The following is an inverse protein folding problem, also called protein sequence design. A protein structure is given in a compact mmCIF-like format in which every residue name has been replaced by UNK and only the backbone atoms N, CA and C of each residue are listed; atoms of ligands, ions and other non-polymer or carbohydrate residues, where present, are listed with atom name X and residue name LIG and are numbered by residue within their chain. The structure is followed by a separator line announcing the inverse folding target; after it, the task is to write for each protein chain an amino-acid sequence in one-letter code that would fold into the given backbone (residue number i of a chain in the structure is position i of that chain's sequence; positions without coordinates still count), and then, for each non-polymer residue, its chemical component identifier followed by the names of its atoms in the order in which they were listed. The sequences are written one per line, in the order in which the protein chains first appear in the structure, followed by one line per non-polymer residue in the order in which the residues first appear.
data_IF_337468744394
#
_entry.id   IF_337468744394
#
_cell.length_a   1.000
_cell.length_b   1.000
_cell.length_c   1.000
_cell.angle_alpha   90.00
_cell.angle_beta   90.00
_cell.angle_gamma   90.00
#
_symmetry.space_group_name_H-M   'P 1'
#
loop_
_entity.id
_entity.type
_entity.pdbx_description
1 polymer ?
#
# COMPACT_ATOMS: atom_id res chain seq x y z
N UNK A 1 -35.81 -1.20 7.11
CA UNK A 1 -36.49 -2.44 6.35
C UNK A 1 -35.68 -3.63 6.38
N UNK A 2 -35.23 -4.55 7.46
CA UNK A 2 -34.61 -5.48 7.28
C UNK A 2 -35.27 -6.76 6.62
N UNK A 3 -34.75 -7.56 5.92
CA UNK A 3 -34.47 -8.51 5.84
C UNK A 3 -33.85 -9.22 4.64
N UNK A 4 -33.24 -10.19 4.71
CA UNK A 4 -33.02 -11.38 4.22
C UNK A 4 -30.84 -11.87 4.30
N UNK A 5 -31.13 -12.41 5.61
CA UNK A 5 -30.21 -13.50 5.97
C UNK A 5 -30.35 -14.80 5.38
N UNK A 6 -29.77 -15.45 4.53
CA UNK A 6 -29.90 -16.66 4.32
C UNK A 6 -28.94 -17.08 4.52
N UNK A 7 -29.26 -18.67 5.70
CA UNK A 7 -28.18 -19.42 6.27
C UNK A 7 -27.92 -20.33 5.26
N UNK A 8 -26.31 -20.70 5.35
CA UNK A 8 -25.88 -22.25 4.58
C UNK A 8 -25.63 -22.74 5.92
N UNK A 9 -26.08 -23.91 6.17
CA UNK A 9 -26.27 -25.06 6.81
C UNK A 9 -25.23 -26.11 5.85
N UNK A 10 -24.45 -26.73 6.91
CA UNK A 10 -23.43 -27.69 6.73
C UNK A 10 -23.84 -28.91 6.52
N UNK A 11 -23.01 -29.86 5.34
CA UNK A 11 -23.76 -31.21 5.85
C UNK A 11 -22.68 -32.32 5.02
N UNK A 12 -21.72 -32.48 5.73
CA UNK A 12 -20.52 -33.28 5.44
C UNK A 12 -21.39 -34.65 5.01
N UNK A 13 -20.65 -35.39 4.10
CA UNK A 13 -20.94 -37.10 4.13
C UNK A 13 -19.63 -37.28 2.80
N UNK A 14 -18.71 -38.41 3.81
CA UNK A 14 -17.88 -38.83 3.28
C UNK A 14 -18.53 -40.11 2.63
N UNK A 15 -17.91 -40.34 1.42
CA UNK A 15 -18.26 -41.62 0.67
C UNK A 15 -16.87 -41.69 -0.26
N UNK A 16 -16.16 -43.08 -0.12
CA UNK A 16 -15.04 -43.96 -0.28
C UNK A 16 -15.01 -44.16 -2.23
N UNK A 17 -13.98 -43.90 -3.09
CA UNK A 17 -13.62 -44.61 -3.48
C UNK A 17 -13.97 -45.43 -4.85
N UNK A 18 -13.76 -44.93 -5.64
CA UNK A 18 -13.14 -46.29 -6.85
C UNK A 18 -12.39 -45.44 -7.78
N UNK A 19 -11.51 -46.34 -8.34
CA UNK A 19 -10.38 -45.73 -9.35
C UNK A 19 -11.00 -46.17 -10.75
N UNK A 20 -11.52 -45.09 -11.83
CA UNK A 20 -11.97 -45.75 -12.87
C UNK A 20 -10.77 -44.86 -14.03
N UNK A 21 -9.40 -45.12 -14.31
CA UNK A 21 -8.78 -44.66 -15.57
C UNK A 21 -9.53 -44.41 -16.27
N UNK A 22 -10.07 -43.15 -16.60
CA UNK A 22 -10.22 -42.19 -17.53
C UNK A 22 -9.33 -41.52 -18.83
N UNK A 23 -9.01 -41.81 -19.89
CA UNK A 23 -8.69 -41.00 -20.85
C UNK A 23 -8.64 -39.49 -20.94
N UNK A 24 -7.70 -38.85 -20.64
CA UNK A 24 -8.21 -37.13 -20.14
C UNK A 24 -7.96 -36.76 -21.69
N UNK A 25 -9.30 -36.36 -21.61
CA UNK A 25 -9.84 -35.20 -22.82
C UNK A 25 -9.58 -33.88 -22.21
N UNK A 26 -8.32 -33.13 -22.34
CA UNK A 26 -8.13 -32.13 -21.55
C UNK A 26 -9.32 -31.27 -22.01
N UNK A 27 -9.91 -30.70 -20.65
CA UNK A 27 -10.84 -29.36 -21.01
C UNK A 27 -9.95 -28.29 -21.47
N UNK A 28 -9.64 -27.85 -22.99
CA UNK A 28 -9.32 -26.92 -23.17
C UNK A 28 -10.48 -25.37 -22.64
N UNK A 29 -10.31 -25.18 -21.66
CA UNK A 29 -10.82 -23.72 -21.29
C UNK A 29 -10.99 -22.40 -22.82
N UNK A 30 -12.27 -22.13 -22.58
CA UNK A 30 -12.27 -21.01 -23.58
C UNK A 30 -11.11 -20.49 -23.77
N UNK A 31 -10.03 -20.53 -24.94
CA UNK A 31 -9.48 -19.50 -25.13
C UNK A 31 -10.06 -18.16 -24.96
N UNK A 32 -9.87 -17.27 -24.16
CA UNK A 32 -10.65 -15.59 -24.53
C UNK A 32 -9.33 -14.93 -25.01
N UNK A 33 -9.01 -14.87 -25.89
CA UNK A 33 -8.24 -13.48 -26.51
C UNK A 33 -7.82 -12.04 -25.92
N UNK A 34 -7.15 -12.41 -25.11
CA UNK A 34 -7.13 -11.06 -24.30
C UNK A 34 -7.07 -9.89 -25.30
N UNK A 35 -7.51 -8.76 -24.55
CA UNK A 35 -7.73 -7.27 -25.16
C UNK A 35 -6.69 -6.20 -24.95
N UNK A 36 -6.16 -5.53 -25.68
CA UNK A 36 -5.27 -4.98 -25.09
C UNK A 36 -6.13 -3.21 -25.30
N UNK A 37 -5.23 -2.48 -24.36
CA UNK A 37 -6.27 -0.84 -24.50
C UNK A 37 -6.16 -0.64 -26.16
N UNK A 38 -7.09 0.29 -27.04
CA UNK A 38 -6.94 0.78 -28.03
C UNK A 38 -5.53 1.78 -27.97
N UNK A 39 -5.41 2.68 -26.72
CA UNK A 39 -3.90 3.53 -27.27
C UNK A 39 -3.26 3.01 -27.77
N UNK A 40 -2.63 1.69 -27.50
CA UNK A 40 -1.78 1.21 -27.70
C UNK A 40 -1.74 0.55 -29.18
N UNK A 41 -2.53 0.83 -30.02
CA UNK A 41 -3.09 0.02 -31.63
C UNK A 41 -2.34 0.09 -32.66
N UNK A 42 -2.05 1.48 -32.35
CA UNK A 42 -0.72 1.99 -33.31
C UNK A 42 0.79 1.58 -33.20
N UNK A 43 0.72 1.18 -31.81
CA UNK A 43 2.33 0.70 -31.60
C UNK A 43 2.34 -1.03 -31.95
N UNK A 44 1.40 -1.75 -31.44
CA UNK A 44 1.16 -2.59 -31.95
C UNK A 44 1.24 -3.21 -33.48
N UNK A 45 0.54 -1.86 -34.44
CA UNK A 45 0.41 -2.46 -35.78
C UNK A 45 1.75 -1.95 -36.32
N UNK A 46 2.79 -1.11 -35.37
CA UNK A 46 3.97 -0.93 -36.25
C UNK A 46 5.03 -1.82 -35.73
N UNK A 47 4.86 -2.66 -35.37
CA UNK A 47 5.72 -3.45 -34.16
C UNK A 47 6.60 -2.83 -33.27
N UNK A 48 5.90 -1.73 -32.58
CA UNK A 48 6.52 -0.93 -31.83
C UNK A 48 6.65 -1.85 -30.31
N UNK A 49 5.03 -2.42 -30.07
CA UNK A 49 4.80 -3.32 -29.15
C UNK A 49 4.30 -4.23 -29.25
N UNK A 50 4.58 -5.45 -28.64
CA UNK A 50 4.52 -6.53 -28.98
C UNK A 50 2.26 -6.50 -28.81
N UNK A 51 1.74 -7.63 -29.61
CA UNK A 51 0.75 -8.04 -28.91
C UNK A 51 0.21 -8.25 -27.77
N UNK A 52 -0.56 -7.99 -27.09
CA UNK A 52 -1.75 -7.90 -25.51
C UNK A 52 -1.04 -9.85 -25.18
N UNK A 53 -1.43 -10.66 -26.02
CA UNK A 53 -1.00 -12.28 -25.33
C UNK A 53 0.78 -12.18 -25.30
N UNK A 54 1.11 -11.23 -25.82
CA UNK A 54 2.56 -11.34 -26.05
C UNK A 54 3.46 -10.75 -24.99
N UNK A 55 2.41 -9.43 -23.79
CA UNK A 55 2.87 -8.83 -22.87
C UNK A 55 2.64 -9.46 -21.81
N UNK A 56 1.18 -10.10 -21.79
CA UNK A 56 0.85 -10.58 -20.18
C UNK A 56 1.66 -12.09 -19.83
N UNK A 57 1.17 -11.97 -18.70
CA UNK A 57 1.70 -13.17 -18.06
C UNK A 57 0.99 -14.72 -18.30
N UNK A 58 1.62 -15.69 -18.37
CA UNK A 58 0.98 -16.94 -19.26
C UNK A 58 -0.37 -17.65 -18.52
N UNK A 59 -0.31 -16.62 -16.79
CA UNK A 59 -1.33 -17.00 -16.21
C UNK A 59 -1.44 -15.49 -15.20
N UNK A 60 -2.46 -14.20 -16.04
CA UNK A 60 -2.32 -13.57 -15.62
C UNK A 60 -2.91 -13.15 -14.67
N UNK A 61 -3.49 -12.09 -13.74
CA UNK A 61 -4.44 -11.97 -12.18
C UNK A 61 -5.55 -11.52 -12.85
N UNK A 62 -6.55 -12.44 -12.83
CA UNK A 62 -8.01 -12.15 -13.04
C UNK A 62 -8.52 -11.24 -11.74
N UNK A 63 -8.75 -9.84 -11.84
CA UNK A 63 -9.03 -9.02 -11.17
C UNK A 63 -10.68 -8.79 -11.21
N UNK A 64 -11.23 -9.32 -9.90
CA UNK A 64 -12.81 -8.97 -10.13
C UNK A 64 -13.07 -7.27 -9.70
N UNK A 65 -13.85 -6.63 -11.13
CA UNK A 65 -14.37 -5.61 -11.18
C UNK A 65 -15.41 -5.38 -10.74
N UNK A 66 -16.32 -4.80 -9.08
CA UNK A 66 -17.26 -4.61 -8.32
C UNK A 66 -18.34 -4.11 -9.10
N UNK A 67 -18.09 -2.99 -9.68
CA UNK A 67 -19.15 -2.49 -10.73
C UNK A 67 -19.38 -2.58 -11.94
N UNK A 68 -18.51 -3.74 -12.69
CA UNK A 68 -18.69 -3.99 -13.70
C UNK A 68 -17.51 -3.81 -14.67
N UNK A 69 -17.68 -4.49 -15.63
CA UNK A 69 -16.61 -4.36 -16.72
C UNK A 69 -16.01 -2.91 -17.35
N UNK A 70 -15.40 -2.13 -17.59
CA UNK A 70 -15.14 -0.64 -17.43
C UNK A 70 -15.04 -0.66 -18.91
N UNK A 71 -14.91 1.12 -19.46
CA UNK A 71 -14.82 1.31 -20.32
C UNK A 71 -12.94 1.99 -20.89
N UNK A 72 -12.37 1.52 -21.80
CA UNK A 72 -11.06 2.17 -22.08
C UNK A 72 -11.16 3.62 -22.33
N UNK A 73 -10.22 4.51 -21.80
CA UNK A 73 -9.28 5.81 -21.98
C UNK A 73 -9.95 7.08 -21.33
N UNK A 74 -9.59 8.27 -21.14
CA UNK A 74 -9.69 9.07 -20.34
C UNK A 74 -8.73 9.37 -20.07
N UNK A 75 -8.64 10.28 -18.58
CA UNK A 75 -7.98 11.04 -17.82
C UNK A 75 -8.45 11.30 -16.57
N UNK A 76 -7.76 10.92 -15.20
CA UNK A 76 -8.01 10.86 -14.03
C UNK A 76 -7.37 12.15 -13.31
N UNK A 77 -7.96 13.14 -12.74
CA UNK A 77 -7.64 14.03 -12.36
C UNK A 77 -7.94 13.90 -10.67
N UNK A 78 -5.99 14.32 -10.48
CA UNK A 78 -5.89 14.34 -8.88
C UNK A 78 -5.32 15.61 -8.89
N UNK A 79 -5.29 15.83 -7.56
CA UNK A 79 -4.24 16.95 -6.56
C UNK A 79 -3.52 16.51 -5.63
N UNK A 80 -2.16 17.61 -5.85
CA UNK A 80 -1.25 16.97 -4.96
C UNK A 80 -0.87 18.75 -4.27
N UNK A 81 0.42 18.45 -3.52
CA UNK A 81 0.29 19.58 -2.90
C UNK A 81 2.46 19.86 -2.78
N UNK A 82 2.11 19.18 -3.66
CA UNK A 82 4.26 18.88 -4.07
C UNK A 82 4.59 17.39 -3.98
N UNK A 83 6.38 17.73 -4.15
CA UNK A 83 6.98 16.47 -4.03
C UNK A 83 6.87 15.89 -2.99
N UNK A 84 6.87 16.19 -1.36
CA UNK A 84 6.50 15.32 -0.56
C UNK A 84 5.28 15.23 -0.08
N UNK A 85 4.47 14.92 -1.02
CA UNK A 85 3.34 14.32 -1.17
C UNK A 85 2.77 12.99 -2.52
N UNK A 86 3.87 12.78 -2.16
CA UNK A 86 4.10 11.17 -3.36
C UNK A 86 2.96 10.58 -2.73
N UNK A 87 2.19 10.64 -1.46
CA UNK A 87 1.37 9.82 -1.23
C UNK A 87 0.26 9.53 -1.83
N UNK A 88 0.05 10.39 -2.69
CA UNK A 88 -1.61 10.75 -3.62
C UNK A 88 -0.87 10.28 -4.85
N UNK A 89 0.08 10.02 -5.62
CA UNK A 89 0.77 8.96 -6.59
C UNK A 89 0.90 7.03 -5.66
N UNK A 90 1.38 7.11 -4.57
CA UNK A 90 1.14 5.63 -4.29
C UNK A 90 -0.02 4.94 -3.54
N UNK A 91 -0.90 5.39 -3.87
CA UNK A 91 -2.47 5.06 -3.56
C UNK A 91 -3.17 4.45 -5.16
N UNK A 92 -2.70 4.87 -6.35
CA UNK A 92 -3.11 4.11 -7.64
C UNK A 92 -2.23 3.45 -7.63
N UNK A 93 -1.09 3.52 -7.61
CA UNK A 93 0.22 2.43 -8.06
C UNK A 93 0.69 1.88 -7.24
N UNK A 94 -0.12 1.35 -6.28
CA UNK A 94 0.19 0.10 -4.93
C UNK A 94 0.49 -1.34 -4.92
N UNK A 95 1.46 -1.95 -5.70
CA UNK A 95 1.78 -3.10 -6.43
C UNK A 95 3.01 -3.58 -5.84
N UNK A 96 2.40 -4.63 -4.45
CA UNK A 96 3.23 -5.90 -3.72
C UNK A 96 3.18 -7.06 -4.52
N UNK A 97 3.80 -7.71 -3.66
CA UNK A 97 4.21 -9.09 -3.99
C UNK A 97 2.53 -9.84 -3.32
N UNK A 98 2.23 -9.58 -2.44
CA UNK A 98 0.54 -9.97 -2.09
C UNK A 98 0.09 -8.91 -1.13
N UNK A 99 -0.96 -8.65 -1.51
CA UNK A 99 -2.29 -7.28 -0.64
C UNK A 99 -3.32 -7.56 0.02
N UNK A 100 -3.81 -7.01 0.68
CA UNK A 100 -4.88 -6.83 1.64
C UNK A 100 -6.10 -7.35 0.44
N UNK A 101 -7.20 -8.24 0.38
CA UNK A 101 -8.25 -8.15 0.04
C UNK A 101 -9.39 -6.86 -0.07
N UNK A 102 -10.09 -6.21 -0.66
CA UNK A 102 -10.98 -5.19 -0.53
C UNK A 102 -11.80 -4.76 0.86
N UNK A 103 -11.91 -6.36 1.70
CA UNK A 103 -12.87 -5.77 2.93
C UNK A 103 -11.84 -6.01 3.99
N UNK A 104 -10.53 -5.89 3.65
CA UNK A 104 -8.96 -6.06 4.40
C UNK A 104 -9.10 -7.09 5.53
N UNK A 105 -9.98 -8.62 5.18
CA UNK A 105 -10.16 -9.95 5.77
C UNK A 105 -9.06 -10.69 5.46
N UNK A 106 -8.47 -10.35 4.22
CA UNK A 106 -7.62 -11.78 4.01
C UNK A 106 -6.59 -11.13 3.46
N UNK A 107 -5.25 -11.84 3.20
CA UNK A 107 -4.11 -11.83 2.38
C UNK A 107 -4.13 -12.26 0.92
N UNK A 108 -4.41 -11.61 -0.38
CA UNK A 108 -4.67 -12.62 -1.33
C UNK A 108 -3.40 -12.05 -2.74
N UNK A 109 -3.25 -13.19 -3.67
CA UNK A 109 -2.23 -12.94 -4.31
C UNK A 109 -2.63 -11.83 -5.20
N UNK A 110 -1.48 -10.82 -5.69
CA UNK A 110 -1.55 -9.86 -6.40
C UNK A 110 -0.02 -9.89 -7.69
N UNK A 111 1.48 -9.37 -7.45
CA UNK A 111 2.34 -9.68 -7.92
C UNK A 111 3.05 -11.46 -8.41
N UNK A 112 2.52 -11.51 -6.96
CA UNK A 112 2.64 -13.14 -7.05
C UNK A 112 1.63 -13.86 -7.39
N UNK A 113 1.58 -14.70 -7.86
CA UNK A 113 0.85 -16.01 -8.12
C UNK A 113 0.04 -16.71 -6.85
N UNK A 114 1.35 -16.98 -5.90
CA UNK A 114 0.61 -17.42 -4.60
C UNK A 114 1.77 -17.82 -3.64
N UNK A 115 1.57 -18.49 -2.62
CA UNK A 115 2.49 -19.05 -1.52
C UNK A 115 2.25 -20.19 -0.92
N UNK A 116 3.33 -20.59 -0.70
CA UNK A 116 3.25 -21.99 0.69
C UNK A 116 4.10 -21.92 1.60
N UNK A 117 3.65 -22.41 2.74
CA UNK A 117 4.81 -22.11 3.86
C UNK A 117 4.76 -23.44 4.50
N UNK A 118 5.87 -23.88 5.17
CA UNK A 118 5.96 -24.88 5.91
C UNK A 118 5.29 -25.08 7.09
N UNK A 119 5.19 -26.50 7.94
CA UNK A 119 3.89 -26.63 9.23
C UNK A 119 3.98 -25.82 10.20
N UNK A 120 5.41 -25.07 10.53
CA UNK A 120 5.37 -24.40 11.62
C UNK A 120 5.88 -22.87 10.96
N UNK A 121 5.39 -22.86 10.29
CA UNK A 121 5.39 -21.16 9.36
C UNK A 121 6.76 -20.31 9.95
N UNK A 122 7.91 -21.08 9.39
CA UNK A 122 9.23 -20.97 9.99
C UNK A 122 9.90 -20.68 8.25
N UNK A 123 9.19 -21.19 7.24
CA UNK A 123 9.70 -21.17 6.14
C UNK A 123 8.13 -20.65 4.77
N UNK A 124 8.49 -19.91 4.11
CA UNK A 124 7.41 -19.09 3.20
C UNK A 124 8.16 -19.36 1.62
N UNK A 125 7.11 -19.70 1.08
CA UNK A 125 7.53 -19.82 -0.56
C UNK A 125 6.70 -18.71 -1.08
N UNK A 126 7.51 -18.01 -2.04
CA UNK A 126 6.23 -16.93 -2.63
C UNK A 126 7.01 -17.13 -4.40
N UNK A 127 5.41 -17.73 -5.15
CA UNK A 127 5.76 -18.09 -6.27
C UNK A 127 5.21 -16.61 -7.05
N UNK A 128 5.84 -16.54 -8.25
CA UNK A 128 6.10 -15.41 -9.56
C UNK A 128 5.04 -16.17 -10.67
N UNK A 129 4.04 -15.29 -11.02
CA UNK A 129 3.71 -15.25 -12.37
C UNK A 129 4.47 -16.04 -13.60
N UNK A 130 4.47 -16.92 -13.94
CA UNK A 130 5.76 -17.25 -15.49
C UNK A 130 5.11 -16.23 -16.65
N UNK A 131 6.75 -15.25 -17.05
CA UNK A 131 6.21 -14.23 -17.66
C UNK A 131 6.07 -13.07 -17.81
N UNK A 132 6.43 -12.58 -16.32
CA UNK A 132 5.89 -11.06 -15.48
C UNK A 132 6.92 -10.52 -16.43
N UNK A 133 6.91 -9.32 -16.52
CA UNK A 133 7.54 -8.26 -17.12
C UNK A 133 7.56 -6.81 -16.17
N UNK A 134 8.60 -6.24 -16.33
CA UNK A 134 8.61 -4.55 -16.16
C UNK A 134 8.17 -3.98 -17.12
N UNK A 135 7.72 -2.53 -16.81
CA UNK A 135 7.11 -1.67 -17.61
C UNK A 135 7.82 -1.27 -18.75
N UNK A 136 9.04 -1.46 -19.32
CA UNK A 136 9.77 -1.45 -20.37
C UNK A 136 10.00 -2.83 -20.76
N UNK A 137 9.31 -3.47 -20.91
CA UNK A 137 9.28 -5.10 -21.20
C UNK A 137 10.41 -6.22 -20.71
N UNK A 138 11.05 -5.98 -19.90
CA UNK A 138 12.02 -6.53 -19.82
C UNK A 138 11.54 -7.81 -18.45
N UNK A 139 12.39 -8.80 -18.40
CA UNK A 139 11.49 -10.07 -17.82
C UNK A 139 11.24 -9.53 -15.90
N UNK A 140 10.51 -10.21 -15.25
CA UNK A 140 10.63 -9.90 -13.73
C UNK A 140 10.72 -11.20 -13.63
N UNK A 141 11.82 -11.70 -12.61
CA UNK A 141 12.20 -12.66 -11.98
C UNK A 141 11.92 -13.04 -10.98
N UNK A 142 12.98 -14.06 -10.72
CA UNK A 142 13.33 -13.96 -8.97
C UNK A 142 14.26 -13.68 -8.63
N UNK A 143 15.12 -13.17 -9.35
CA UNK A 143 16.48 -12.16 -9.62
C UNK A 143 16.45 -11.09 -8.99
N UNK A 144 15.04 -10.44 -9.48
CA UNK A 144 15.11 -9.44 -8.90
C UNK A 144 14.68 -9.09 -7.51
N UNK A 145 13.92 -10.09 -7.03
CA UNK A 145 13.80 -10.23 -5.65
C UNK A 145 14.94 -10.44 -4.61
N UNK A 146 16.31 -11.10 -5.44
CA UNK A 146 17.61 -11.29 -5.32
C UNK A 146 17.99 -10.11 -5.24
N UNK A 147 18.41 -9.51 -5.89
CA UNK A 147 19.25 -7.86 -6.34
C UNK A 147 18.38 -7.22 -5.16
N UNK A 148 16.87 -7.26 -4.50
CA UNK A 148 16.72 -5.99 -3.60
C UNK A 148 17.19 -6.84 -1.94
N UNK A 149 17.65 -8.00 -2.27
CA UNK A 149 17.80 -8.94 -0.95
C UNK A 149 19.29 -8.47 -0.55
N UNK A 150 20.25 -8.55 -1.83
CA UNK A 150 21.46 -9.14 -1.80
C UNK A 150 21.83 -7.68 -1.45
N UNK A 151 21.91 -7.42 -2.80
CA UNK A 151 21.88 -5.58 -3.23
C UNK A 151 21.53 -3.97 -2.35
N UNK A 152 20.24 -4.54 -2.11
CA UNK A 152 19.90 -3.18 -0.98
C UNK A 152 19.52 -4.03 0.00
N UNK A 153 18.90 -4.17 0.54
CA UNK A 153 18.45 -4.91 1.89
C UNK A 153 19.89 -4.91 2.96
N UNK A 154 20.96 -5.75 1.72
CA UNK A 154 22.07 -6.36 2.27
C UNK A 154 23.09 -5.49 2.45
N UNK A 155 22.99 -4.00 2.01
CA UNK A 155 23.58 -3.04 1.57
C UNK A 155 23.45 -1.81 2.97
N UNK A 156 24.47 -1.85 3.70
CA UNK A 156 24.35 -1.05 5.10
C UNK A 156 24.27 0.48 4.87
N UNK A 157 24.51 0.83 4.11
CA UNK A 157 24.79 2.36 3.44
C UNK A 157 23.20 2.82 2.96
N UNK A 158 22.32 1.59 2.60
CA UNK A 158 21.12 1.70 1.98
C UNK A 158 19.99 1.60 2.70
N UNK A 159 20.14 0.65 3.75
CA UNK A 159 19.21 -0.43 4.58
C UNK A 159 20.12 -0.59 5.83
N UNK A 160 20.21 0.85 6.75
CA UNK A 160 21.45 0.51 7.63
C UNK A 160 21.12 -0.87 9.03
N UNK A 161 19.42 -0.82 9.11
CA UNK A 161 19.21 -1.91 10.07
C UNK A 161 17.96 -2.58 9.69
N UNK A 162 17.75 -4.06 9.68
CA UNK A 162 17.12 -5.06 8.82
C UNK A 162 15.49 -4.69 9.63
N UNK A 163 14.76 -4.36 9.01
CA UNK A 163 13.53 -4.32 8.89
C UNK A 163 12.46 -5.50 9.92
N UNK A 164 12.07 -5.19 11.09
CA UNK A 164 11.53 -5.71 12.16
C UNK A 164 11.05 -7.31 11.47
N UNK A 165 9.79 -7.14 10.40
CA UNK A 165 9.27 -8.76 9.85
C UNK A 165 10.04 -9.30 8.80
N UNK A 166 11.65 -8.84 8.64
CA UNK A 166 12.73 -9.73 8.03
C UNK A 166 13.70 -9.97 9.29
N UNK A 167 13.50 -9.79 10.03
CA UNK A 167 14.29 -10.15 11.49
C UNK A 167 13.78 -11.88 12.28
N UNK A 168 15.37 -12.24 12.01
CA UNK A 168 15.36 -13.45 13.01
C UNK A 168 15.46 -13.20 14.46
N UNK A 169 15.66 -14.27 15.70
CA UNK A 169 15.22 -13.85 16.98
C UNK A 169 16.65 -13.39 17.21
N UNK A 170 17.52 -13.48 16.82
CA UNK A 170 19.05 -12.18 16.98
C UNK A 170 18.85 -11.08 16.11
N UNK A 171 18.00 -10.71 15.55
CA UNK A 171 18.30 -9.42 15.07
C UNK A 171 18.74 -9.65 13.50
N UNK A 172 19.42 -10.63 12.90
CA UNK A 172 19.80 -10.91 11.72
C UNK A 172 18.80 -10.74 10.35
N UNK A 173 18.89 -10.85 9.00
CA UNK A 173 17.97 -10.55 8.39
C UNK A 173 17.58 -12.43 8.29
N UNK A 174 16.46 -12.53 7.87
CA UNK A 174 15.75 -13.94 7.82
C UNK A 174 16.70 -14.19 6.21
N UNK A 175 17.11 -15.50 5.73
CA UNK A 175 17.45 -15.99 4.55
C UNK A 175 16.48 -15.84 3.60
N UNK A 176 17.04 -15.44 2.13
CA UNK A 176 16.38 -15.74 0.73
C UNK A 176 16.86 -16.16 0.07
N UNK A 177 16.16 -17.25 -0.34
CA UNK A 177 17.04 -18.27 -1.40
C UNK A 177 15.96 -18.09 -2.92
N UNK A 178 16.60 -18.40 -4.16
CA UNK A 178 16.38 -18.31 -5.55
C UNK A 178 15.91 -19.66 -5.23
N UNK A 179 14.70 -20.17 -5.82
CA UNK A 179 14.14 -21.97 -5.78
C UNK A 179 14.13 -22.08 -7.10
N UNK A 180 13.89 -21.35 -8.18
CA UNK A 180 13.87 -21.17 -9.19
C UNK A 180 13.87 -19.85 -9.85
N UNK A 181 13.45 -19.68 -11.35
CA UNK A 181 13.33 -18.25 -11.73
C UNK A 181 11.77 -17.64 -11.71
N UNK A 182 11.15 -18.32 -11.05
CA UNK A 182 9.29 -17.59 -10.23
C UNK A 182 9.43 -18.34 -8.86
N UNK A 183 10.29 -18.68 -8.20
CA UNK A 183 9.79 -18.85 -7.03
C UNK A 183 11.01 -18.53 -6.12
N UNK A 184 10.97 -18.00 -5.07
CA UNK A 184 11.41 -17.32 -4.06
C UNK A 184 11.33 -17.76 -2.28
N UNK A 185 12.06 -18.70 -1.62
CA UNK A 185 12.14 -18.95 -0.30
C UNK A 185 12.29 -17.91 0.76
N UNK A 186 11.64 -17.46 2.10
CA UNK A 186 12.09 -17.17 3.11
C UNK A 186 12.26 -18.17 4.20
N UNK A 187 13.23 -17.90 5.42
CA UNK A 187 13.67 -18.56 6.28
C UNK A 187 13.74 -18.22 7.00
N UNK A 188 13.37 -18.37 8.56
CA UNK A 188 13.27 -17.54 9.50
C UNK A 188 13.67 -18.78 10.54
N UNK A 189 14.53 -18.54 11.82
CA UNK A 189 15.00 -19.06 12.77
C UNK A 189 14.00 -19.36 13.82
N UNK A 190 12.37 -18.90 13.38
CA UNK A 190 11.29 -19.00 14.78
C UNK A 190 10.27 -19.13 13.60
N UNK A 191 8.92 -19.82 13.82
CA UNK A 191 7.40 -19.06 13.10
C UNK A 191 7.64 -17.76 13.53
N UNK A 192 7.17 -17.23 11.69
CA UNK A 192 6.60 -16.16 11.30
C UNK A 192 5.45 -16.03 10.67
N UNK A 193 4.23 -15.70 11.61
CA UNK A 193 2.77 -15.90 11.54
C UNK A 193 1.96 -14.96 10.86
N UNK A 194 2.82 -13.67 11.35
CA UNK A 194 3.16 -12.21 10.55
C UNK A 194 3.54 -11.84 8.93
N UNK A 195 4.35 -13.04 8.66
CA UNK A 195 4.75 -12.49 7.29
C UNK A 195 4.31 -11.93 5.98
N UNK A 196 2.75 -12.61 5.65
CA UNK A 196 2.23 -12.95 4.90
C UNK A 196 1.50 -11.15 4.63
N UNK A 197 1.19 -10.68 6.05
CA UNK A 197 0.19 -9.34 6.74
C UNK A 197 1.65 -8.48 6.38
N UNK A 198 2.41 -8.65 6.55
CA UNK A 198 4.13 -7.68 6.23
C UNK A 198 4.34 -7.39 5.26
N UNK A 199 4.05 -8.51 4.20
CA UNK A 199 4.45 -8.64 3.22
C UNK A 199 3.44 -7.39 2.28
N UNK A 200 2.17 -7.61 2.83
CA UNK A 200 1.02 -7.28 2.00
C UNK A 200 0.97 -5.90 2.26
N UNK A 201 1.91 -5.37 3.23
CA UNK A 201 2.05 -3.99 3.50
C UNK A 201 2.87 -3.03 3.21
N UNK A 202 3.95 -4.10 2.03
CA UNK A 202 4.94 -3.30 1.85
C UNK A 202 4.69 -3.43 0.22
N UNK A 203 5.05 -1.42 -0.26
CA UNK A 203 4.78 -1.05 -1.46
C UNK A 203 5.30 -1.67 -2.56
N UNK A 204 6.50 -2.83 -2.41
CA UNK A 204 6.72 -3.16 -3.55
C UNK A 204 7.92 -2.46 -4.51
N UNK A 205 7.62 -1.53 -4.42
CA UNK A 205 8.16 -0.27 -5.43
C UNK A 205 8.00 1.24 -5.58
N UNK A 206 7.44 1.59 -4.41
CA UNK A 206 7.30 3.16 -4.72
C UNK A 206 6.98 4.52 -3.37
N UNK A 207 7.61 3.81 -2.50
CA UNK A 207 7.20 4.97 -1.48
C UNK A 207 8.50 5.08 -0.83
N UNK A 208 9.40 4.24 -0.48
CA UNK A 208 10.73 4.54 -0.33
C UNK A 208 11.77 2.88 -0.57
N UNK A 209 12.79 3.26 -0.33
CA UNK A 209 13.89 2.24 -0.59
C UNK A 209 13.73 0.87 0.28
N UNK A 210 13.02 1.19 1.90
CA UNK A 210 13.18 0.86 2.87
C UNK A 210 11.70 -0.41 2.48
N UNK A 211 10.59 -0.15 1.71
CA UNK A 211 9.81 -0.88 1.54
C UNK A 211 10.19 -1.75 0.29
N UNK A 212 10.36 -1.43 -0.49
CA UNK A 212 10.85 -2.38 -1.78
C UNK A 212 11.11 -3.89 -0.56
N UNK A 213 10.85 -4.80 -2.02
CA UNK A 213 10.64 -5.99 -1.73
C UNK A 213 11.32 -7.12 -3.18
N UNK A 214 11.21 -6.35 -4.38
CA UNK A 214 11.62 -6.77 -5.06
C UNK A 214 12.07 -5.08 -5.89
N UNK A 215 13.36 -5.70 -6.92
CA UNK A 215 13.46 -3.55 -7.69
C UNK A 215 14.10 -4.25 -9.33
N UNK A 216 13.49 -3.43 -10.08
CA UNK A 216 14.35 -3.78 -11.23
C UNK A 216 15.97 -4.04 -11.25
N UNK A 217 16.41 -5.06 -11.40
CA UNK A 217 17.91 -5.05 -10.97
C UNK A 217 18.54 -4.50 -12.12
N UNK A 218 17.96 -5.05 -13.94
CA UNK A 218 18.16 -4.47 -15.17
C UNK A 218 18.59 -3.27 -15.14
N UNK A 219 18.08 -2.01 -14.56
CA UNK A 219 18.02 -1.14 -14.25
C UNK A 219 18.69 0.03 -13.41
N UNK A 220 18.76 -0.76 -12.00
CA UNK A 220 19.21 -0.20 -10.64
C UNK A 220 20.82 -0.74 -11.01
N UNK A 221 20.99 -1.24 -11.37
CA UNK A 221 22.38 -1.93 -11.19
C UNK A 221 23.47 -0.80 -11.69
N UNK A 222 23.01 -0.24 -12.79
CA UNK A 222 23.73 1.60 -13.62
C UNK A 222 24.33 2.31 -12.63
N UNK A 223 23.43 2.18 -11.11
CA UNK A 223 23.83 2.93 -10.07
C UNK A 223 23.78 2.20 -8.85
N UNK A 224 24.60 1.43 -9.21
CA UNK A 224 25.48 0.52 -7.45
C UNK A 224 26.64 -0.14 -7.46
N UNK A 225 27.14 0.09 -6.76
CA UNK A 225 29.06 0.35 -7.00
C UNK A 225 29.34 -1.02 -7.44
N UNK A 226 28.71 -1.92 -6.89
CA UNK A 226 29.19 -3.36 -6.92
C UNK A 226 29.13 -3.87 -8.27
N UNK A 227 28.15 -3.18 -9.17
CA UNK A 227 27.78 -3.28 -10.66
C UNK A 227 28.71 -2.17 -11.61
N UNK A 228 28.53 -0.97 -11.18
CA UNK A 228 29.18 -0.14 -12.16
C UNK A 228 30.64 0.34 -11.82
N UNK A 229 31.10 0.83 -12.82
CA UNK A 229 32.86 1.55 -12.68
C UNK A 229 32.71 2.76 -12.04
N UNK A 230 33.57 2.87 -10.77
CA UNK A 230 33.61 4.03 -9.56
C UNK A 230 33.47 5.58 -10.69
N UNK A 231 34.28 5.56 -11.53
CA UNK A 231 34.56 7.10 -12.50
C UNK A 231 32.96 6.90 -13.28
N UNK A 232 32.08 5.99 -13.55
CA UNK A 232 30.86 6.20 -14.18
C UNK A 232 30.07 6.45 -13.03
N UNK A 233 29.68 5.92 -12.18
CA UNK A 233 29.07 6.27 -11.27
C UNK A 233 29.15 7.60 -10.36
N UNK A 234 30.04 7.88 -10.25
CA UNK A 234 31.10 9.41 -9.81
C UNK A 234 30.46 10.52 -10.53
N UNK A 235 30.61 9.90 -12.01
CA UNK A 235 30.46 11.27 -13.23
C UNK A 235 28.83 11.17 -13.00
N UNK A 236 27.95 10.03 -12.81
CA UNK A 236 26.35 10.69 -12.23
C UNK A 236 25.73 10.46 -11.41
N UNK A 237 26.49 10.52 -10.46
CA UNK A 237 26.29 11.49 -9.19
C UNK A 237 26.41 12.93 -9.03
N UNK A 238 27.65 12.99 -9.94
CA UNK A 238 27.56 14.65 -9.69
C UNK A 238 26.65 15.36 -11.07
N UNK A 239 26.67 14.90 -12.18
CA UNK A 239 25.95 15.17 -13.33
C UNK A 239 24.36 15.04 -12.73
N UNK A 240 23.87 14.33 -11.98
CA UNK A 240 22.78 14.43 -10.80
C UNK A 240 22.60 15.67 -9.52
N UNK A 241 23.81 15.90 -9.05
CA UNK A 241 24.21 17.13 -8.06
C UNK A 241 23.89 16.55 -6.78
N UNK A 242 24.04 15.34 -6.50
CA UNK A 242 24.09 14.72 -5.40
C UNK A 242 25.58 14.66 -4.97
N UNK A 243 25.67 14.31 -3.85
CA UNK A 243 27.21 14.09 -3.20
C UNK A 243 27.32 12.77 -2.40
N UNK A 244 26.45 11.62 -3.00
CA UNK A 244 27.51 10.38 -2.88
C UNK A 244 25.98 9.67 -3.23
N UNK A 245 26.78 8.06 -3.85
CA UNK A 245 25.60 7.36 -4.82
C UNK A 245 23.95 6.87 -3.93
N UNK A 246 24.58 6.67 -2.74
CA UNK A 246 23.34 6.63 -2.36
C UNK A 246 22.50 7.33 -2.15
N UNK A 247 22.23 8.76 -2.41
CA UNK A 247 21.26 9.81 -2.70
C UNK A 247 20.65 9.45 -4.40
N UNK A 248 21.29 9.56 -5.19
CA UNK A 248 21.33 8.95 -6.95
C UNK A 248 20.69 7.65 -6.70
N UNK A 249 20.85 6.77 -5.81
CA UNK A 249 20.02 5.57 -5.68
C UNK A 249 19.09 5.12 -5.52
N UNK A 250 18.93 6.43 -4.29
CA UNK A 250 17.71 6.12 -3.50
C UNK A 250 15.97 7.25 -4.32
N UNK A 251 17.46 8.12 -5.40
CA UNK A 251 15.90 9.06 -6.32
C UNK A 251 15.36 7.79 -7.37
N UNK A 252 16.48 7.12 -7.69
CA UNK A 252 16.54 5.72 -9.50
C UNK A 252 15.68 5.35 -8.90
N UNK A 253 15.60 4.73 -7.34
CA UNK A 253 15.07 3.37 -7.33
C UNK A 253 13.52 3.98 -7.27
N UNK A 254 12.95 4.48 -7.35
CA UNK A 254 11.51 5.22 -7.02
C UNK A 254 10.86 6.16 -8.10
N UNK A 255 9.72 5.34 -8.70
CA UNK A 255 9.33 5.71 -10.01
C UNK A 255 9.02 7.43 -10.28
N UNK A 256 8.80 7.60 -9.39
CA UNK A 256 7.96 8.83 -9.00
C UNK A 256 8.90 10.30 -9.06
N UNK A 257 10.24 10.21 -8.94
CA UNK A 257 11.57 10.76 -8.51
C UNK A 257 12.32 10.71 -9.87
N UNK A 258 12.71 9.93 -10.31
CA UNK A 258 13.61 9.18 -11.22
C UNK A 258 12.44 9.24 -12.93
N UNK A 259 11.49 9.17 -12.71
CA UNK A 259 10.38 9.22 -13.87
C UNK A 259 10.75 7.95 -14.93
N UNK A 260 11.90 7.20 -15.11
CA UNK A 260 12.36 6.50 -15.75
C UNK A 260 12.51 5.08 -15.04
N UNK A 261 12.76 4.98 -13.77
CA UNK A 261 12.87 3.38 -13.66
C UNK A 261 11.45 2.52 -13.29
N UNK A 262 11.66 1.52 -14.47
CA UNK A 262 10.64 0.48 -14.70
C UNK A 262 9.50 -0.20 -13.54
N UNK A 263 8.62 -0.28 -13.64
CA UNK A 263 7.32 -0.46 -12.69
C UNK A 263 6.54 -1.91 -13.05
N UNK A 264 6.07 -2.58 -12.25
CA UNK A 264 4.85 -2.95 -12.41
C UNK A 264 3.71 -2.77 -11.88
N UNK A 265 3.72 -1.49 -11.71
CA UNK A 265 1.86 -0.56 -11.54
C UNK A 265 1.30 -0.37 -12.68
N UNK A 266 0.24 -0.14 -12.36
CA UNK A 266 -0.99 -0.05 -13.95
C UNK A 266 -0.73 1.06 -14.57
N UNK A 267 0.01 2.02 -13.79
CA UNK A 267 0.27 3.42 -14.06
C UNK A 267 1.80 3.40 -13.73
N UNK A 268 2.55 4.23 -15.32
CA UNK A 268 3.96 4.66 -14.55
C UNK A 268 4.28 6.25 -15.34
N UNK A 269 5.24 6.87 -14.76
CA UNK A 269 5.35 7.79 -15.03
C UNK A 269 5.18 8.33 -16.58
N UNK A 270 5.12 9.33 -16.96
CA UNK A 270 4.68 9.70 -18.70
C UNK A 270 6.32 10.52 -18.87
N UNK A 271 6.56 10.06 -20.07
CA UNK A 271 8.03 11.06 -20.43
C UNK A 271 9.06 11.36 -19.94
N UNK A 272 9.12 10.63 -18.68
CA UNK A 272 10.15 11.03 -17.25
C UNK A 272 9.61 11.63 -16.54
N UNK A 273 8.60 12.22 -16.42
CA UNK A 273 7.46 13.10 -15.15
C UNK A 273 7.77 12.58 -14.23
N UNK A 274 7.60 13.83 -13.57
CA UNK A 274 7.86 13.32 -11.89
C UNK A 274 6.95 14.10 -10.64
N UNK A 275 7.23 13.95 -9.64
CA UNK A 275 6.60 14.64 -8.34
C UNK A 275 6.89 16.25 -8.55
N UNK A 276 8.39 16.50 -9.36
CA UNK A 276 8.48 17.84 -9.31
C UNK A 276 7.88 19.11 -10.07
N UNK A 277 7.19 18.34 -10.99
CA UNK A 277 6.49 18.84 -11.81
C UNK A 277 5.05 19.44 -11.80
N UNK A 278 4.94 20.51 -12.45
CA UNK A 278 3.24 21.44 -11.81
C UNK A 278 2.05 20.53 -12.26
N UNK A 279 2.46 19.97 -13.01
CA UNK A 279 1.11 18.47 -13.45
C UNK A 279 2.33 16.92 -13.29
N UNK A 280 1.88 15.77 -12.26
CA UNK A 280 2.87 15.01 -12.10
C UNK A 280 1.59 14.21 -13.40
N UNK A 281 2.01 13.49 -14.47
CA UNK A 281 1.55 12.69 -14.74
C UNK A 281 2.42 11.37 -15.17
N UNK A 282 0.90 10.15 -15.25
CA UNK A 282 1.24 8.94 -15.12
C UNK A 282 0.64 8.39 -16.71
N UNK A 283 1.13 7.49 -17.04
CA UNK A 283 0.12 6.87 -18.22
C UNK A 283 0.28 5.11 -18.05
N UNK A 284 -0.88 4.19 -18.54
CA UNK A 284 -0.95 2.69 -19.13
C UNK A 284 0.31 2.27 -18.96
N UNK A 285 0.85 1.38 -18.01
CA UNK A 285 1.44 0.59 -18.13
C UNK A 285 1.23 -0.67 -19.64
N UNK A 286 2.35 -0.57 -20.31
CA UNK A 286 1.50 -1.73 -21.41
C UNK A 286 1.88 -3.19 -21.36
N UNK A 287 2.65 -3.07 -20.07
CA UNK A 287 2.79 -4.67 -19.68
C UNK A 287 2.17 -4.99 -18.03
N UNK A 288 1.56 -4.60 -17.78
CA UNK A 288 0.43 -4.71 -16.61
C UNK A 288 0.03 -5.77 -16.64
N UNK A 289 -0.13 -6.48 -15.53
CA UNK A 289 -0.23 -8.25 -15.74
C UNK A 289 -1.32 -8.10 -15.48
N UNK A 290 -2.43 -7.57 -14.79
CA UNK A 290 -3.99 -7.81 -14.63
C UNK A 290 -4.84 -7.93 -15.75
N UNK A 291 -6.16 -8.73 -15.67
CA UNK A 291 -7.01 -8.30 -16.86
C UNK A 291 -8.07 -8.68 -15.89
N UNK A 292 -9.48 -7.89 -16.81
CA UNK A 292 -10.74 -8.17 -16.04
C UNK A 292 -11.48 -9.74 -16.19
N UNK A 293 -12.08 -10.11 -16.04
CA UNK A 293 -13.08 -11.59 -16.35
C UNK A 293 -13.50 -11.85 -17.90
N UNK A 294 -13.17 -10.89 -18.46
CA UNK A 294 -13.89 -10.55 -19.84
C UNK A 294 -11.85 -10.86 -20.19
N UNK A 295 -11.36 -10.59 -20.03
CA UNK A 295 -9.82 -10.32 -20.54
C UNK A 295 -9.51 -9.28 -21.06
N UNK A 296 -9.79 -8.40 -20.65
CA UNK A 296 -9.32 -6.78 -20.88
C UNK A 296 -8.33 -6.43 -19.86
N UNK A 297 -7.24 -6.22 -20.73
CA UNK A 297 -5.91 -6.13 -19.55
C UNK A 297 -6.36 -4.09 -19.33
N UNK A 298 -6.57 -4.63 -17.72
CA UNK A 298 -6.24 -3.37 -16.56
C UNK A 298 -5.44 -2.82 -16.86
N UNK A 299 -5.17 -1.02 -16.36
CA UNK A 299 -6.11 -0.63 -16.01
C UNK A 299 -6.97 -0.06 -17.51
N UNK A 300 -8.50 0.26 -17.28
CA UNK A 300 -9.37 1.08 -18.07
C UNK A 300 -8.87 2.62 -18.25
N UNK A 301 -8.52 3.35 -17.26
CA UNK A 301 -7.87 4.75 -17.66
C UNK A 301 -6.81 4.62 -18.39
N UNK A 302 -6.50 5.73 -19.10
CA UNK A 302 -5.36 6.22 -20.47
C UNK A 302 -4.43 7.13 -19.22
N UNK A 303 -4.78 7.58 -18.43
CA UNK A 303 -3.66 8.65 -17.78
C UNK A 303 -4.45 8.78 -16.59
N UNK A 304 -3.39 9.26 -15.81
CA UNK A 304 -4.00 9.59 -14.12
C UNK A 304 -2.89 11.28 -14.29
N UNK A 305 -3.00 12.00 -14.21
CA UNK A 305 -2.88 13.78 -13.74
C UNK A 305 -3.10 13.84 -12.23
N UNK A 306 -1.83 14.44 -11.50
CA UNK A 306 -1.77 15.05 -10.67
C UNK A 306 -1.27 16.46 -10.69
N UNK A 307 -1.86 17.43 -10.24
CA UNK A 307 -2.32 19.08 -10.77
C UNK A 307 -1.57 19.12 -9.36
N UNK A 308 -0.33 19.98 -8.91
CA UNK A 308 0.19 20.95 -7.98
C UNK A 308 -0.89 21.95 -7.27
N UNK A 309 -1.44 21.57 -6.00
CA UNK A 309 -1.46 23.05 -5.39
C UNK A 309 -0.59 23.16 -4.68
N UNK A 310 -0.37 24.62 -4.44
CA UNK A 310 0.12 25.57 -3.29
C UNK A 310 -0.58 25.30 -2.14
N UNK A 311 -1.39 25.02 -1.65
CA UNK A 311 -2.18 24.85 -0.45
C UNK A 311 -3.58 23.87 -0.18
N UNK A 312 -3.94 23.28 0.75
CA UNK A 312 -5.00 23.20 0.84
C UNK A 312 -6.34 23.09 0.21
N UNK A 313 -6.64 24.94 0.84
CA UNK A 313 -7.92 25.52 0.24
C UNK A 313 -7.78 25.93 -1.20
N UNK A 314 -6.95 26.03 -1.74
CA UNK A 314 -6.68 25.49 -3.48
C UNK A 314 -7.33 24.69 -3.78
N UNK A 315 -6.79 23.38 -3.89
CA UNK A 315 -6.90 22.51 -3.85
C UNK A 315 -8.64 21.75 -3.43
N UNK A 316 -9.47 22.13 -2.23
CA UNK A 316 -10.26 21.98 -1.58
C UNK A 316 -11.49 22.89 -2.92
N UNK A 317 -11.02 23.85 -3.25
CA UNK A 317 -11.76 24.93 -4.15
C UNK A 317 -11.68 24.03 -5.09
N UNK A 318 -10.86 23.27 -5.99
CA UNK A 318 -11.10 22.83 -6.92
C UNK A 318 -11.56 21.18 -6.63
N UNK A 319 -11.43 20.89 -5.70
CA UNK A 319 -12.65 19.85 -5.77
C UNK A 319 -14.34 20.60 -5.61
N UNK A 320 -14.60 21.19 -4.70
CA UNK A 320 -15.94 22.08 -5.07
C UNK A 320 -15.99 22.51 -6.52
N UNK A 321 -15.18 22.99 -7.29
CA UNK A 321 -15.24 23.07 -8.90
C UNK A 321 -15.80 22.00 -9.75
N UNK A 322 -15.56 20.52 -9.03
CA UNK A 322 -15.45 19.34 -10.38
C UNK A 322 -14.52 19.29 -11.00
N UNK A 323 -13.55 20.06 -10.72
CA UNK A 323 -11.68 20.23 -11.32
C UNK A 323 -10.95 18.74 -11.24
N UNK A 324 -11.21 18.17 -10.40
CA UNK A 324 -11.36 16.75 -9.48
C UNK A 324 -11.68 15.49 -9.58
N UNK A 325 -11.28 14.46 -10.03
CA UNK A 325 -12.35 13.77 -10.59
C UNK A 325 -12.44 12.34 -8.98
N UNK A 326 -11.24 12.15 -8.56
CA UNK A 326 -11.52 11.48 -7.25
C UNK A 326 -10.22 11.58 -6.14
N UNK A 327 -10.45 12.15 -5.06
CA UNK A 327 -9.57 12.92 -4.36
C UNK A 327 -10.12 12.42 -2.92
N UNK A 328 -9.45 12.42 -1.79
CA UNK A 328 -9.74 11.82 -0.16
C UNK A 328 -9.07 13.10 0.78
N UNK A 329 -7.21 12.72 0.51
CA UNK A 329 -6.30 13.61 0.67
C UNK A 329 -6.33 14.91 0.65
N UNK A 330 -6.00 15.53 2.06
CA UNK A 330 -6.24 17.10 2.08
C UNK A 330 -7.66 17.40 1.58
N UNK A 331 -8.70 16.86 1.24
CA UNK A 331 -10.21 17.38 1.42
C UNK A 331 -10.19 17.48 2.94
N UNK A 332 -10.77 18.78 3.85
CA UNK A 332 -10.50 18.74 5.02
C UNK A 332 -12.24 18.61 5.21
N UNK A 333 -12.58 18.17 6.52
CA UNK A 333 -13.71 17.49 7.35
C UNK A 333 -14.75 18.86 7.13
N UNK A 334 -13.97 19.96 7.38
CA UNK A 334 -15.08 21.24 7.67
C UNK A 334 -15.27 22.10 6.71
N UNK A 335 -14.63 21.37 4.98
CA UNK A 335 -15.15 21.48 4.26
C UNK A 335 -16.56 20.43 3.71
N UNK A 336 -16.89 19.49 4.21
CA UNK A 336 -17.97 18.48 3.97
C UNK A 336 -18.93 19.06 3.73
N UNK A 337 -19.53 20.21 4.12
CA UNK A 337 -20.83 20.81 3.98
C UNK A 337 -20.67 21.79 2.85
N UNK A 338 -19.99 22.22 2.11
CA UNK A 338 -19.51 23.05 0.97
C UNK A 338 -19.23 21.88 -0.36
N UNK A 339 -18.72 20.98 0.42
CA UNK A 339 -18.62 19.76 -0.64
C UNK A 339 -19.61 19.03 -1.19
N UNK A 340 -20.58 19.38 -0.03
CA UNK A 340 -22.26 18.16 -0.17
C UNK A 340 -22.91 19.47 -0.73
N UNK A 341 -23.11 20.47 -0.85
CA UNK A 341 -23.84 21.50 -1.21
C UNK A 341 -23.77 21.80 -2.72
N UNK A 342 -22.47 21.71 -3.11
CA UNK A 342 -21.75 22.02 -4.57
C UNK A 342 -21.52 20.03 -5.39
N UNK A 343 -21.93 19.52 -4.51
CA UNK A 343 -21.99 18.16 -5.39
C UNK A 343 -22.73 17.89 -6.82
N UNK A 344 -24.09 19.13 -7.15
CA UNK A 344 -24.95 18.94 -8.29
C UNK A 344 -24.08 19.16 -9.37
N UNK A 345 -23.71 20.84 -8.92
CA UNK A 345 -22.78 21.43 -9.76
C UNK A 345 -21.36 21.34 -10.34
N UNK A 346 -20.88 20.76 -9.15
CA UNK A 346 -19.76 20.40 -9.76
C UNK A 346 -19.48 19.17 -10.08
N UNK A 347 -20.27 17.91 -10.40
CA UNK A 347 -20.82 16.71 -11.26
C UNK A 347 -20.09 15.63 -10.43
N UNK A 348 -20.15 15.65 -8.70
CA UNK A 348 -19.32 15.07 -7.96
C UNK A 348 -20.02 14.32 -6.81
N UNK A 349 -19.46 13.32 -6.73
CA UNK A 349 -20.29 12.88 -4.82
C UNK A 349 -19.36 12.41 -3.53
N UNK A 350 -19.60 13.19 -2.50
CA UNK A 350 -19.20 13.14 -1.56
C UNK A 350 -19.53 11.85 -0.61
N UNK A 351 -18.28 10.73 -0.60
CA UNK A 351 -18.21 9.68 -0.07
C UNK A 351 -17.40 10.08 1.45
N UNK A 352 -17.92 9.24 2.70
CA UNK A 352 -17.46 8.89 3.55
C UNK A 352 -16.96 7.29 4.09
N UNK A 353 -15.84 7.53 3.97
CA UNK A 353 -15.04 5.89 4.70
C UNK A 353 -14.90 5.71 6.20
N UNK A 354 -15.12 4.95 7.01
CA UNK A 354 -15.04 4.16 8.51
C UNK A 354 -13.04 3.67 7.78
N UNK A 355 -12.58 4.53 8.93
CA UNK A 355 -11.04 4.20 9.10
C UNK A 355 -10.43 3.27 9.95
N UNK A 356 -9.69 2.27 9.29
CA UNK A 356 -9.18 0.93 9.97
C UNK A 356 -8.41 1.58 11.03
N UNK A 357 -7.77 2.88 11.13
CA UNK A 357 -7.21 3.27 12.38
C UNK A 357 -7.92 3.97 13.18
N UNK A 358 -8.48 3.16 14.58
CA UNK A 358 -9.28 3.63 15.47
C UNK A 358 -9.28 4.97 16.03
N UNK A 359 -8.72 6.09 15.22
CA UNK A 359 -8.64 7.49 15.81
C UNK A 359 -8.06 8.11 15.22
N UNK A 360 -8.73 9.38 14.59
CA UNK A 360 -8.30 10.70 13.82
C UNK A 360 -7.40 11.60 14.66
N UNK A 361 -7.25 11.23 16.51
CA UNK A 361 -6.25 12.26 16.95
C UNK A 361 -6.02 11.08 17.92
N UNK A 362 -4.78 10.99 18.70
CA UNK A 362 -4.15 10.21 20.00
C UNK A 362 -3.31 11.04 20.99
N UNK A 363 -3.14 10.70 22.41
CA UNK A 363 -2.35 10.98 22.87
C UNK A 363 -1.15 9.64 22.83
N UNK A 364 -0.38 9.94 22.71
CA UNK A 364 0.99 8.83 22.98
C UNK A 364 1.86 8.75 23.63
N UNK A 365 2.14 8.04 24.58
CA UNK A 365 3.06 8.32 25.78
C UNK A 365 4.61 7.45 25.28
N UNK A 366 5.31 8.21 25.78
CA UNK A 366 6.24 7.82 25.43
C UNK A 366 6.73 7.30 26.76
N UNK A 367 6.19 5.45 26.78
CA UNK A 367 6.60 4.88 28.01
C UNK A 367 8.13 3.93 28.19
N UNK A 368 9.44 4.44 27.08
CA UNK A 368 10.52 4.49 27.26
C UNK A 368 11.20 5.90 27.69
N UNK A 369 10.81 6.95 28.35
CA UNK A 369 11.58 7.81 28.15
C UNK A 369 12.33 7.50 29.63
N UNK A 370 13.94 7.91 29.13
CA UNK A 370 14.54 7.89 30.65
C UNK A 370 15.48 9.37 30.64
N UNK A 371 15.06 10.41 29.68
CA UNK A 371 16.37 11.55 30.38
C UNK A 371 15.92 12.29 31.03
N UNK A 372 14.56 11.88 31.93
CA UNK A 372 14.34 12.48 33.10
C UNK A 372 13.42 11.27 33.71
N UNK A 373 14.25 10.84 34.98
CA UNK A 373 13.18 9.80 35.36
C UNK A 373 11.79 10.07 35.91
N UNK A 374 11.83 10.94 36.70
CA UNK A 374 10.27 11.84 37.40
C UNK A 374 9.31 11.62 36.11
N UNK A 375 9.52 12.33 35.32
CA UNK A 375 8.63 12.20 34.27
C UNK A 375 8.26 10.76 33.52
N UNK A 376 9.33 10.05 32.98
CA UNK A 376 9.54 8.79 32.97
C UNK A 376 8.45 7.77 33.77
N UNK A 377 8.78 7.98 34.93
CA UNK A 377 7.45 7.15 35.87
C UNK A 377 6.08 7.77 35.84
N UNK A 378 6.20 8.92 35.47
CA UNK A 378 4.52 9.73 35.64
C UNK A 378 3.65 8.76 33.82
N UNK A 379 4.53 9.40 32.82
CA UNK A 379 4.71 8.41 31.63
C UNK A 379 4.08 7.06 31.67
N UNK A 380 4.67 6.30 32.40
CA UNK A 380 4.13 4.51 32.78
C UNK A 380 3.45 4.76 33.70
N UNK A 381 2.67 5.72 34.17
CA UNK A 381 1.76 5.39 35.20
C UNK A 381 0.83 5.02 34.65
N UNK A 382 0.34 3.94 34.78
CA UNK A 382 -1.41 3.64 34.40
C UNK A 382 -2.08 4.77 34.36
N UNK A 383 -2.84 4.96 36.10
CA UNK A 383 -3.65 5.70 36.55
C UNK A 383 -3.37 7.42 35.73
N UNK A 384 -2.16 8.03 36.03
CA UNK A 384 -2.05 9.38 35.09
C UNK A 384 -2.86 9.44 33.80
N UNK A 385 -2.40 8.08 32.77
CA UNK A 385 -2.96 7.90 31.31
C UNK A 385 -4.85 7.54 31.48
N UNK A 386 -4.95 7.13 32.41
CA UNK A 386 -6.23 6.76 32.71
C UNK A 386 -7.20 8.20 33.00
N UNK A 387 -6.53 9.60 33.91
CA UNK A 387 -7.19 10.54 34.15
C UNK A 387 -6.81 11.48 33.35
N UNK A 388 -6.11 11.58 31.86
CA UNK A 388 -5.61 12.25 30.83
C UNK A 388 -6.85 12.01 30.37
N UNK A 389 -7.48 10.59 29.73
CA UNK A 389 -8.29 10.70 29.40
C UNK A 389 -9.79 10.49 29.54
N UNK A 390 -10.10 10.11 30.88
CA UNK A 390 -11.41 11.26 31.60
C UNK A 390 -10.97 12.83 31.32
N UNK A 391 -10.16 13.44 31.01
CA UNK A 391 -10.35 14.55 31.19
C UNK A 391 -10.26 15.53 29.50
N UNK A 392 -10.61 14.61 28.67
CA UNK A 392 -10.71 14.40 27.45
C UNK A 392 -12.28 15.04 27.27
N UNK A 393 -12.58 16.10 26.54
CA UNK A 393 -14.15 16.46 26.11
C UNK A 393 -14.17 16.12 24.48
N UNK A 394 -14.44 14.92 24.87
CA UNK A 394 -14.72 14.05 23.11
C UNK A 394 -15.71 14.30 22.19
N UNK A 395 -17.21 14.63 22.97
CA UNK A 395 -18.18 14.98 22.69
C UNK A 395 -17.90 16.37 21.82
N UNK A 396 -17.26 17.55 22.62
CA UNK A 396 -16.84 18.82 22.31
C UNK A 396 -15.89 18.51 20.80
N UNK A 397 -14.90 17.91 21.05
CA UNK A 397 -14.17 17.57 19.78
C UNK A 397 -15.14 16.85 18.54
N UNK A 398 -15.53 16.28 18.74
CA UNK A 398 -16.88 15.91 18.02
C UNK A 398 -17.41 17.01 17.39
N UNK A 399 -18.18 17.06 17.96
CA UNK A 399 -18.98 18.48 17.34
C UNK A 399 -18.45 19.81 16.85
N UNK A 400 -16.79 19.77 17.22
CA UNK A 400 -16.42 21.42 16.67
C UNK A 400 -15.27 20.81 15.60
N UNK A 401 -15.06 19.97 15.89
CA UNK A 401 -13.91 19.37 14.31
C UNK A 401 -14.21 18.54 13.73
N UNK A 402 -15.62 17.83 14.08
CA UNK A 402 -16.14 16.30 12.97
C UNK A 402 -17.82 16.69 12.79
N UNK A 403 -18.02 17.61 13.04
CA UNK A 403 -19.54 18.27 12.64
C UNK A 403 -20.53 16.99 13.40
N UNK A 404 -20.25 16.88 14.35
CA UNK A 404 -21.03 15.71 15.24
C UNK A 404 -21.07 14.22 14.49
N UNK A 405 -20.06 14.08 13.37
CA UNK A 405 -19.44 12.61 12.77
C UNK A 405 -18.70 12.05 13.49
N UNK A 406 -19.08 10.46 13.57
CA UNK A 406 -18.25 9.98 14.43
C UNK A 406 -18.57 9.14 15.14
N UNK A 407 -17.89 8.42 15.98
CA UNK A 407 -18.20 7.90 17.15
C UNK A 407 -16.54 8.66 18.57
N UNK A 408 -17.00 8.84 19.54
CA UNK A 408 -16.08 8.93 20.95
C UNK A 408 -15.66 8.00 21.10
N UNK A 409 -14.70 7.14 21.17
CA UNK A 409 -13.88 5.89 21.20
C UNK A 409 -12.63 6.41 21.87
N UNK A 410 -11.77 4.89 22.09
CA UNK A 410 -10.56 4.29 22.32
C UNK A 410 -9.79 4.26 20.96
N UNK A 411 -8.39 4.94 20.75
CA UNK A 411 -7.80 4.29 19.60
C UNK A 411 -7.29 2.83 19.52
N UNK A 412 -8.28 2.35 19.27
CA UNK A 412 -8.54 0.99 19.07
C UNK A 412 -8.70 0.33 17.64
N UNK A 413 -8.63 -0.70 16.64
CA UNK A 413 -9.27 -0.72 15.60
C UNK A 413 -10.40 -0.88 15.42
N UNK A 414 -10.92 -0.61 14.04
CA UNK A 414 -12.74 -0.45 14.06
C UNK A 414 -13.44 -1.79 14.23
N UNK A 415 -14.38 -1.69 14.36
CA UNK A 415 -15.11 -3.13 14.28
C UNK A 415 -15.17 -3.85 13.40
N UNK A 416 -15.17 -3.62 12.27
CA UNK A 416 -14.95 -3.86 11.31
C UNK A 416 -13.40 -4.94 11.16
N UNK A 417 -12.88 -4.67 11.91
CA UNK A 417 -11.46 -5.21 11.48
C UNK A 417 -11.00 -6.57 12.35
N UNK A 418 -10.36 -6.99 11.98
CA UNK A 418 -9.85 -8.52 12.47
C UNK A 418 -9.45 -8.57 13.80
N UNK A 419 -8.50 -7.55 14.11
CA UNK A 419 -8.01 -7.35 15.26
C UNK A 419 -8.87 -6.26 16.39
N UNK A 420 -10.15 -6.52 16.28
CA UNK A 420 -10.86 -5.70 16.86
C UNK A 420 -11.12 -6.22 18.36
N UNK A 421 -10.62 -5.30 19.54
CA UNK A 421 -10.50 -5.96 21.15
C UNK A 421 -12.08 -6.39 21.38
N UNK A 422 -12.35 -5.49 20.88
CA UNK A 422 -14.44 -5.21 21.55
C UNK A 422 -14.82 -4.24 21.93
N UNK A 423 -15.66 -3.91 22.35
CA UNK A 423 -16.80 -2.88 22.63
C UNK A 423 -16.12 -2.20 24.18
N UNK A 424 -15.78 -3.60 24.83
CA UNK A 424 -15.40 -3.25 26.44
C UNK A 424 -14.03 -2.50 26.50
N UNK A 425 -12.88 -2.44 25.22
CA UNK A 425 -11.95 -1.58 24.94
C UNK A 425 -11.96 -0.50 24.67
N UNK A 426 -12.94 -0.20 23.35
CA UNK A 426 -13.27 0.89 22.48
C UNK A 426 -13.89 1.99 23.32
N UNK A 427 -14.56 1.90 24.44
CA UNK A 427 -15.51 2.50 25.21
C UNK A 427 -14.88 2.90 26.40
N UNK A 428 -13.34 2.23 27.26
CA UNK A 428 -13.03 2.51 28.30
C UNK A 428 -12.75 3.76 28.51
N UNK A 429 -13.11 4.35 29.17
CA UNK A 429 -12.23 5.07 30.03
C UNK A 429 -12.52 6.36 29.24
N UNK A 430 -13.40 6.61 28.08
CA UNK A 430 -14.05 7.35 27.13
C UNK A 430 -15.26 8.78 27.82
N UNK A 431 -15.34 8.65 28.97
CA UNK A 431 -16.34 9.43 29.52
C UNK A 431 -15.63 10.47 30.12
N UNK A 432 -15.80 11.83 29.78
CA UNK A 432 -14.90 12.74 30.37
C UNK A 432 -15.80 12.82 31.96
N UNK A 433 -14.87 13.14 33.11
CA UNK A 433 -15.25 12.98 34.24
C UNK A 433 -14.23 13.74 35.14
N UNK A 434 -13.87 15.19 35.25
CA UNK A 434 -12.77 15.88 35.88
C UNK A 434 -12.71 15.41 37.62
N UNK A 435 -14.24 14.96 38.27
CA UNK A 435 -13.71 14.03 39.64
C UNK A 435 -12.95 13.08 39.52
N UNK A 436 -13.05 11.89 38.37
CA UNK A 436 -12.17 10.53 38.50
C UNK A 436 -10.70 11.34 38.15
N UNK A 437 -10.47 12.15 37.09
CA UNK A 437 -9.58 12.29 36.41
C UNK A 437 -8.16 13.09 37.72
N UNK A 438 -9.17 13.96 38.50
CA UNK A 438 -7.69 14.23 39.69
C UNK A 438 -8.14 13.76 41.06
N UNK A 439 -9.16 12.46 41.30
CA UNK A 439 -8.68 11.43 41.84
C UNK A 439 -7.53 10.98 41.91
N UNK A 440 -7.40 10.28 40.92
CA UNK A 440 -6.58 9.59 40.00
C UNK A 440 -5.04 10.16 40.23
N UNK A 441 -5.00 11.71 39.74
CA UNK A 441 -3.83 12.50 39.69
C UNK A 441 -3.37 13.09 41.20
N UNK A 442 -4.02 12.75 41.99
CA UNK A 442 -4.29 13.29 43.80
C UNK A 442 -3.34 11.95 44.31
N UNK A 443 -3.98 10.66 43.60
CA UNK A 443 -3.60 9.22 44.19
C UNK A 443 -2.00 8.70 43.77
N UNK A 444 -1.59 9.64 42.74
CA UNK A 444 -0.14 9.22 42.75
C UNK A 444 0.84 10.81 42.59
N UNK A 445 0.07 10.98 43.41
CA UNK A 445 0.29 12.93 44.20
C UNK A 445 1.27 13.96 43.35
N UNK A 446 0.49 14.04 42.28
CA UNK A 446 -0.01 15.19 41.17
C UNK A 446 -1.29 16.04 42.14
N UNK A 447 -1.14 16.15 43.05
CA UNK A 447 -2.05 17.49 44.06
C UNK A 447 -2.09 18.73 43.63
N UNK A 448 -0.94 19.42 42.86
CA UNK A 448 -1.19 20.70 42.80
C UNK A 448 -2.06 21.33 41.18
N UNK A 449 -2.55 22.60 41.62
CA UNK A 449 -3.62 22.90 40.57
C UNK A 449 -3.33 23.85 40.09
N UNK A 450 -3.46 24.63 38.94
CA UNK A 450 -3.31 25.90 38.81
C UNK A 450 -4.34 26.90 38.12
N UNK A 451 -5.79 26.55 38.56
CA UNK A 451 -6.75 26.82 38.61
C UNK A 451 -7.53 26.50 38.04
#
# INVERSE_FOLDING_TARGET
MISRLKKYTTGASVTSLALTLGIGLGMVGPVYAFQGAPMFDAAVSSGALPAVDDRLPSEPLVQDVTDGIGTYGGTLRRGFLGPSDHNNYTRVVYDALVRHAPDGGQVVPHVAKGWTSNDDFSQWTINLRAGMKWSDGAPLTADDIMFWYESILGNAELIPSTPLWMQNSDGSAAKVEKMSDTAVRWSYDQPNTAFLLALAGQDGADKSIQNLVFAPGHYLKHFHPDFTDDADLDAKVSAAGFDVWTQLFSVEALPHLSGNRPSTAAWVPANGSTVADDTFVIERNPYYFAVDAEGNQLPYIDTVKFKFFADKETLNLAAVGGEIDMQGRHLAMSNFPVLMENSDKGGYRVITYPTFGGSDAVLVFNQTYTNDEAIGDILRNKDFRIALSHSIDRDAIKELAFLGIGEARQGVPAPFHPFYPGDEYAFKYTQMDTTISNDLLDGIGLTARDG
#
